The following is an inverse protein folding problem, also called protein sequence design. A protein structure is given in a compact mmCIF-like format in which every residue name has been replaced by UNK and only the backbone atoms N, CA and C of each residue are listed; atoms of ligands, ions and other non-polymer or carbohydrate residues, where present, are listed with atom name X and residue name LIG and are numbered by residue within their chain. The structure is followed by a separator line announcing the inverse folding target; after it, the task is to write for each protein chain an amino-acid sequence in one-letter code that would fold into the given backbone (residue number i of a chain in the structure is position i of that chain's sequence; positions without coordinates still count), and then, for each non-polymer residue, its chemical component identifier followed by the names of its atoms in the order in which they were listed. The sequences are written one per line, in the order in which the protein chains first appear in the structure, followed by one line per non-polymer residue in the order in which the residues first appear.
data_IF_629695407391
#
_entry.id   IF_629695407391
#
_cell.length_a   1.000
_cell.length_b   1.000
_cell.length_c   1.000
_cell.angle_alpha   90.00
_cell.angle_beta   90.00
_cell.angle_gamma   90.00
#
_symmetry.space_group_name_H-M   'P 1'
#
loop_
_entity.id
_entity.type
_entity.pdbx_description
1 polymer ?
#
# COMPACT_ATOMS: atom_id res chain seq x y z
N UNK A 1 5.24 -18.54 -33.00
CA UNK A 1 4.89 -19.06 -31.10
C UNK A 1 5.65 -17.81 -30.58
N UNK A 2 4.74 -17.25 -30.19
CA UNK A 2 4.86 -15.81 -29.23
C UNK A 2 4.98 -16.36 -27.95
N UNK A 3 6.28 -15.91 -27.49
CA UNK A 3 6.55 -16.81 -25.87
C UNK A 3 6.17 -16.01 -24.85
N UNK A 4 4.76 -16.53 -23.80
CA UNK A 4 4.42 -16.08 -23.36
C UNK A 4 5.21 -15.87 -21.96
N UNK A 5 6.34 -15.01 -21.97
CA UNK A 5 7.19 -14.65 -20.74
C UNK A 5 6.31 -13.69 -20.44
N UNK A 6 5.31 -14.04 -19.39
CA UNK A 6 5.49 -13.11 -18.39
C UNK A 6 6.78 -12.80 -17.30
N UNK A 7 7.02 -11.50 -17.86
CA UNK A 7 8.38 -11.14 -17.16
C UNK A 7 8.77 -11.08 -16.17
N UNK A 8 9.42 -12.28 -15.26
CA UNK A 8 10.05 -12.26 -13.69
C UNK A 8 10.53 -11.09 -13.56
N UNK A 9 11.08 -10.44 -14.29
CA UNK A 9 11.53 -9.31 -13.96
C UNK A 9 10.70 -7.73 -13.85
N UNK A 10 9.78 -7.97 -14.94
CA UNK A 10 8.29 -7.07 -14.50
C UNK A 10 7.96 -7.28 -13.00
N UNK A 11 7.59 -8.81 -12.77
CA UNK A 11 6.84 -9.45 -11.74
C UNK A 11 7.61 -8.37 -10.44
N UNK A 12 9.01 -8.85 -9.89
CA UNK A 12 9.90 -8.29 -8.82
C UNK A 12 9.94 -6.72 -8.89
N UNK A 13 9.76 -6.07 -9.99
CA UNK A 13 9.84 -4.58 -10.25
C UNK A 13 8.28 -3.96 -9.26
N UNK A 14 7.46 -4.52 -9.85
CA UNK A 14 6.01 -4.23 -9.37
C UNK A 14 5.87 -4.72 -7.91
N UNK A 15 6.55 -5.57 -7.31
CA UNK A 15 6.15 -6.42 -6.25
C UNK A 15 7.07 -5.30 -5.24
N UNK A 16 8.58 -5.25 -5.55
CA UNK A 16 9.36 -4.28 -4.78
C UNK A 16 8.72 -2.74 -4.87
N UNK A 17 8.18 -2.41 -5.85
CA UNK A 17 7.60 -1.17 -5.55
C UNK A 17 6.29 -0.89 -4.72
N UNK A 18 5.79 -2.04 -4.97
CA UNK A 18 4.36 -1.92 -3.95
C UNK A 18 4.95 -2.37 -2.77
N UNK A 19 6.08 -3.29 -1.84
CA UNK A 19 6.76 -3.27 -0.77
C UNK A 19 7.19 -1.66 -0.06
N UNK A 20 7.78 -1.21 -1.02
CA UNK A 20 7.82 0.48 -1.16
C UNK A 20 6.95 1.41 -0.35
N UNK A 21 5.83 1.31 -1.13
CA UNK A 21 4.85 2.28 -1.24
C UNK A 21 4.20 1.69 0.10
N UNK A 22 3.91 0.53 0.27
CA UNK A 22 3.18 -0.27 1.58
C UNK A 22 3.98 0.31 2.38
N UNK A 23 5.73 0.24 2.38
CA UNK A 23 6.34 0.82 3.93
C UNK A 23 5.60 2.20 4.02
N UNK A 24 6.08 3.22 3.60
CA UNK A 24 5.55 4.24 3.64
C UNK A 24 4.12 4.97 3.83
N UNK A 25 3.24 4.61 2.91
CA UNK A 25 2.00 4.35 3.41
C UNK A 25 1.36 4.27 4.81
N UNK A 26 2.33 2.74 5.33
CA UNK A 26 1.70 2.38 6.82
C UNK A 26 2.95 3.53 7.55
N UNK A 27 3.71 3.29 7.79
CA UNK A 27 4.68 4.63 8.35
C UNK A 27 3.96 5.97 7.97
N UNK A 28 3.24 6.40 7.21
CA UNK A 28 2.52 7.97 7.26
C UNK A 28 1.42 7.74 8.34
N UNK A 29 0.73 6.73 8.10
CA UNK A 29 -0.51 6.42 8.84
C UNK A 29 -0.32 5.79 10.39
N UNK A 30 0.66 5.29 10.65
CA UNK A 30 1.08 5.19 12.31
C UNK A 30 1.68 6.41 12.67
N UNK A 31 2.64 6.96 12.00
CA UNK A 31 3.07 8.34 12.56
C UNK A 31 2.06 9.77 12.68
N UNK A 32 0.70 9.65 11.49
CA UNK A 32 -0.02 10.48 11.63
C UNK A 32 -1.07 10.01 13.36
N UNK A 33 -1.18 9.21 12.88
CA UNK A 33 -2.40 8.39 14.37
C UNK A 33 -1.77 8.40 15.25
N UNK A 34 -0.56 8.91 15.91
CA UNK A 34 0.37 8.97 16.80
C UNK A 34 0.58 10.41 17.08
N UNK A 35 0.75 11.39 15.99
CA UNK A 35 0.74 12.30 16.00
C UNK A 35 -0.84 13.32 16.50
N UNK A 36 -1.59 13.02 16.09
CA UNK A 36 -3.11 13.90 15.81
C UNK A 36 -3.34 13.48 17.63
N UNK A 37 -3.01 12.18 18.07
CA UNK A 37 -3.53 11.66 19.31
C UNK A 37 -2.96 12.08 20.51
N UNK A 38 -1.65 12.75 20.10
CA UNK A 38 -0.62 13.42 20.69
C UNK A 38 -0.87 14.90 21.27
N UNK A 39 -1.51 15.36 19.56
CA UNK A 39 -1.53 17.20 20.03
C UNK A 39 -3.17 17.32 20.57
N UNK A 40 -3.93 16.32 20.50
CA UNK A 40 -5.04 16.66 21.25
C UNK A 40 -5.22 16.30 22.57
N UNK A 41 -4.72 15.67 23.37
CA UNK A 41 -4.58 14.71 24.49
C UNK A 41 -5.34 13.70 24.61
N UNK A 42 -5.74 12.74 23.90
CA UNK A 42 -6.92 11.96 23.60
C UNK A 42 -6.58 10.84 24.52
N UNK A 43 -5.80 10.65 25.29
CA UNK A 43 -4.99 9.30 25.99
C UNK A 43 -4.93 8.17 25.07
N UNK A 44 -4.18 6.75 25.29
CA UNK A 44 -3.64 5.81 24.62
C UNK A 44 -4.61 5.22 24.11
N UNK A 45 -5.90 5.09 24.25
CA UNK A 45 -7.11 4.33 23.81
C UNK A 45 -7.32 4.56 22.62
N UNK A 46 -7.65 6.18 22.79
CA UNK A 46 -7.61 6.81 21.20
C UNK A 46 -6.93 6.72 20.40
N UNK A 47 -5.56 7.08 20.61
CA UNK A 47 -4.32 6.99 19.87
C UNK A 47 -4.18 5.34 19.19
N UNK A 48 -4.14 4.15 20.07
CA UNK A 48 -4.23 2.82 19.45
C UNK A 48 -5.39 3.23 18.11
N UNK A 49 -6.54 3.51 18.50
CA UNK A 49 -7.95 3.16 17.41
C UNK A 49 -7.45 4.38 16.40
N UNK A 50 -7.02 5.35 16.52
CA UNK A 50 -6.64 6.49 15.30
C UNK A 50 -5.64 5.88 14.38
N UNK A 51 -4.72 5.57 15.00
CA UNK A 51 -2.96 4.43 14.42
C UNK A 51 -3.89 3.63 13.50
N UNK A 52 -5.07 2.52 14.18
CA UNK A 52 -5.97 1.57 13.74
C UNK A 52 -6.16 2.01 12.63
N UNK A 53 -7.65 3.21 12.86
CA UNK A 53 -8.20 3.17 11.29
C UNK A 53 -7.21 3.90 10.32
N UNK A 54 -6.23 4.84 10.53
CA UNK A 54 -5.42 5.05 9.61
C UNK A 54 -4.79 3.92 8.73
N UNK A 55 -4.07 3.18 9.68
CA UNK A 55 -3.41 1.68 9.24
C UNK A 55 -4.62 0.63 8.00
N UNK A 56 -5.71 1.02 8.22
CA UNK A 56 -7.13 0.31 7.33
C UNK A 56 -6.79 1.13 6.22
N UNK A 57 -6.91 2.66 6.65
CA UNK A 57 -7.56 3.49 5.53
C UNK A 57 -5.71 2.91 4.51
N UNK A 58 -4.53 3.52 4.70
CA UNK A 58 -3.97 2.62 4.11
C UNK A 58 -3.57 1.59 3.25
N UNK A 59 -3.89 0.40 4.36
CA UNK A 59 -3.85 -1.15 3.51
C UNK A 59 -5.27 -1.44 2.25
N UNK A 60 -6.28 -0.43 2.23
CA UNK A 60 -7.21 0.13 1.42
C UNK A 60 -6.82 0.89 0.03
N UNK A 61 -6.04 1.69 0.41
CA UNK A 61 -5.06 2.30 -0.77
C UNK A 61 -4.35 1.29 -1.64
N UNK A 62 -3.45 0.51 -0.52
CA UNK A 62 -2.58 -0.64 -1.18
C UNK A 62 -3.37 -1.68 -1.91
N UNK A 63 -4.35 -1.69 -1.37
CA UNK A 63 -4.88 -2.96 -2.20
C UNK A 63 -5.47 -2.23 -3.42
N UNK A 64 -6.25 -1.06 -3.69
CA UNK A 64 -6.71 -0.45 -5.08
C UNK A 64 -5.31 0.25 -5.79
N UNK A 65 -4.45 0.08 -5.45
CA UNK A 65 -3.25 0.29 -6.56
C UNK A 65 -2.12 -1.55 -6.92
N UNK A 66 -2.53 -2.14 -6.12
CA UNK A 66 -2.23 -3.33 -6.75
C UNK A 66 -3.18 -4.02 -7.82
N UNK A 67 -4.15 -3.66 -7.03
CA UNK A 67 -5.59 -4.51 -8.24
C UNK A 67 -5.89 -2.87 -9.58
N UNK A 68 -4.85 -2.15 -9.47
CA UNK A 68 -4.38 -1.03 -10.42
C UNK A 68 -3.58 -1.72 -11.59
N UNK A 69 -2.17 -1.79 -11.17
CA UNK A 69 -0.75 -2.69 -11.07
C UNK A 69 -0.90 -3.73 -11.77
N UNK A 70 -1.49 -4.87 -11.22
CA UNK A 70 -2.22 -6.02 -11.97
C UNK A 70 -2.70 -5.59 -13.12
N UNK A 71 -3.93 -5.28 -13.18
CA UNK A 71 -4.55 -4.99 -14.18
C UNK A 71 -4.34 -4.36 -15.35
N UNK A 72 -2.98 -3.13 -15.43
CA UNK A 72 -2.28 -2.69 -16.30
C UNK A 72 -1.12 -4.23 -16.88
N UNK A 73 -0.52 -4.41 -15.73
CA UNK A 73 -0.18 -5.79 -16.64
C UNK A 73 -0.61 -7.22 -17.21
N UNK A 74 -1.78 -7.12 -17.11
CA UNK A 74 -2.96 -8.54 -17.56
C UNK A 74 -3.19 -7.53 -19.19
N UNK A 75 -3.01 -6.06 -19.36
CA UNK A 75 -3.56 -5.73 -21.13
C UNK A 75 -2.06 -5.44 -21.81
N UNK A 76 -0.81 -5.95 -21.02
CA UNK A 76 0.49 -5.43 -21.61
C UNK A 76 0.66 -6.62 -22.48
N UNK A 77 -0.07 -7.84 -21.55
CA UNK A 77 0.58 -9.37 -22.41
C UNK A 77 -0.58 -9.77 -23.27
N UNK A 78 -1.40 -9.44 -23.94
CA UNK A 78 -2.59 -9.89 -24.55
C UNK A 78 -2.74 -9.04 -26.42
N UNK A 79 -1.09 -8.21 -26.37
CA UNK A 79 -0.70 -7.60 -27.55
C UNK A 79 0.52 -8.33 -28.07
#
# INVERSE_FOLDING_TARGET
MAVRRTNWRTLIMVISLGILIAVELFGVALASGWALAGLLDLGHVVGYVLMGLFSVVAGYAMINLMRRVLKVEHMIGDN
#
